data_IF_604207161771
#
_entry.id   IF_604207161771
#
_cell.length_a   1.000
_cell.length_b   1.000
_cell.length_c   1.000
_cell.angle_alpha   90.00
_cell.angle_beta   90.00
_cell.angle_gamma   90.00
#
_symmetry.space_group_name_H-M   'P 1'
#
loop_
_entity.id
_entity.type
_entity.pdbx_description
1 polymer ?
#
# COMPACT_ATOMS: atom_id res chain seq x y z
N UNK A 1 -6.60 3.70 -23.01
CA UNK A 1 -6.46 4.37 -21.61
C UNK A 1 -5.73 3.10 -20.41
N UNK A 2 -4.71 3.58 -20.36
CA UNK A 2 -3.81 2.88 -19.60
C UNK A 2 -4.22 2.82 -17.92
N UNK A 3 -4.97 2.03 -17.91
CA UNK A 3 -5.34 2.06 -15.80
C UNK A 3 -4.24 2.26 -14.84
N UNK A 4 -4.86 3.43 -14.21
CA UNK A 4 -3.18 3.41 -13.26
C UNK A 4 -3.73 2.58 -11.85
N UNK A 5 -2.59 2.15 -11.35
CA UNK A 5 -2.42 0.86 -10.70
C UNK A 5 -1.53 1.14 -9.64
N UNK A 6 -1.50 0.60 -8.51
CA UNK A 6 -0.57 0.10 -7.56
C UNK A 6 -0.15 -1.37 -7.27
N UNK A 7 1.23 -1.11 -7.48
CA UNK A 7 1.44 -2.54 -7.59
C UNK A 7 2.83 -2.07 -6.34
N UNK A 8 2.44 -3.54 -5.52
CA UNK A 8 3.62 -4.27 -4.90
C UNK A 8 4.52 -5.42 -4.91
N UNK A 9 5.54 -5.76 -5.36
CA UNK A 9 6.26 -6.62 -5.36
C UNK A 9 7.95 -7.22 -4.79
N UNK A 10 7.91 -7.96 -4.89
CA UNK A 10 9.06 -8.49 -3.87
C UNK A 10 10.51 -8.99 -4.69
N UNK A 11 11.41 -8.56 -4.91
CA UNK A 11 12.93 -8.93 -4.87
C UNK A 11 12.97 -9.20 -6.78
N UNK A 12 11.95 -10.49 -6.94
CA UNK A 12 12.03 -10.36 -8.46
C UNK A 12 10.88 -10.47 -9.46
N UNK A 13 10.45 -9.63 -8.54
CA UNK A 13 8.58 -9.54 -9.37
C UNK A 13 7.71 -10.41 -8.46
N UNK A 14 8.07 -11.27 -7.41
CA UNK A 14 6.62 -12.18 -6.82
C UNK A 14 6.99 -12.30 -5.78
N UNK A 15 6.00 -12.34 -5.04
CA UNK A 15 5.01 -12.06 -5.00
C UNK A 15 3.90 -10.90 -5.36
N UNK A 16 3.29 -10.44 -6.23
CA UNK A 16 2.86 -9.53 -6.88
C UNK A 16 1.32 -9.11 -6.56
N UNK A 17 1.59 -8.03 -5.91
CA UNK A 17 0.11 -7.59 -5.39
C UNK A 17 -0.22 -6.02 -6.47
N UNK A 18 -1.49 -6.07 -7.24
CA UNK A 18 -1.88 -5.05 -7.52
C UNK A 18 -3.16 -4.74 -7.33
N UNK A 19 -3.24 -3.23 -7.15
CA UNK A 19 -4.78 -2.70 -7.22
C UNK A 19 -5.19 -1.59 -7.83
N UNK A 20 -6.45 -1.63 -8.54
CA UNK A 20 -6.18 -0.29 -9.23
C UNK A 20 -6.51 0.82 -8.66
N UNK A 21 -5.95 2.04 -9.09
CA UNK A 21 -6.25 3.56 -8.47
C UNK A 21 -7.64 3.99 -8.10
N UNK A 22 -8.51 3.36 -9.08
CA UNK A 22 -10.05 3.80 -8.90
C UNK A 22 -10.68 2.95 -7.54
N UNK A 23 -10.67 2.23 -7.43
CA UNK A 23 -10.47 1.46 -6.18
C UNK A 23 -10.37 1.93 -5.02
N UNK A 24 -9.16 2.48 -4.89
CA UNK A 24 -8.71 3.00 -3.77
C UNK A 24 -9.33 4.20 -3.02
N UNK A 25 -10.42 4.16 -1.90
CA UNK A 25 -10.76 5.20 -1.43
C UNK A 25 -10.39 6.24 -0.20
N UNK A 26 -9.42 5.45 0.28
CA UNK A 26 -8.48 6.28 1.23
C UNK A 26 -6.96 6.35 0.96
N UNK A 27 -5.98 7.00 1.61
CA UNK A 27 -4.55 6.51 1.51
C UNK A 27 -4.10 7.34 2.36
N UNK A 28 -3.41 7.00 3.64
CA UNK A 28 -2.79 7.09 4.72
C UNK A 28 -0.99 6.82 4.92
N UNK A 29 -0.48 7.62 5.24
CA UNK A 29 0.85 7.16 6.14
C UNK A 29 0.83 6.70 7.47
N UNK A 30 0.84 5.51 7.42
CA UNK A 30 0.85 4.67 8.85
C UNK A 30 2.55 4.11 9.50
N UNK A 31 2.79 4.13 10.36
CA UNK A 31 3.91 3.60 10.89
C UNK A 31 3.90 2.34 11.50
N UNK A 32 4.19 1.06 11.27
CA UNK A 32 4.34 -0.49 12.06
C UNK A 32 5.21 -0.37 12.89
N UNK A 33 4.45 -0.68 13.85
CA UNK A 33 5.39 -1.11 14.92
C UNK A 33 6.37 -2.55 14.65
N UNK A 34 7.65 -1.97 15.19
CA UNK A 34 9.26 -3.37 14.92
C UNK A 34 9.12 -4.68 14.55
N UNK A 35 8.00 -5.44 15.18
CA UNK A 35 7.66 -6.48 15.46
C UNK A 35 6.56 -6.90 14.33
N UNK A 36 6.48 -6.41 13.54
CA UNK A 36 5.69 -6.22 12.36
C UNK A 36 7.00 -6.99 11.12
N UNK A 37 8.21 -6.52 11.19
CA UNK A 37 9.34 -7.45 10.48
C UNK A 37 9.14 -7.27 8.88
N UNK A 38 10.41 -7.98 8.49
CA UNK A 38 10.74 -7.95 6.75
C UNK A 38 9.33 -9.02 6.01
N UNK A 39 8.69 -8.97 4.86
CA UNK A 39 8.28 -9.93 4.19
C UNK A 39 6.73 -9.37 3.84
N UNK A 40 5.73 -10.46 3.22
CA UNK A 40 4.34 -10.45 3.05
C UNK A 40 3.84 -11.04 4.52
N UNK A 41 2.95 -10.15 4.75
CA UNK A 41 1.73 -10.68 5.83
C UNK A 41 0.47 -10.44 6.23
N UNK A 42 -0.62 -11.72 6.24
CA UNK A 42 -1.51 -11.01 6.40
C UNK A 42 -2.00 -10.09 7.95
N UNK A 43 -2.77 -9.40 7.87
CA UNK A 43 -2.86 -8.14 9.25
C UNK A 43 -4.36 -8.59 9.77
N UNK A 44 -5.04 -8.49 11.14
CA UNK A 44 -6.57 -9.05 10.51
C UNK A 44 -6.93 -7.96 10.39
N UNK A 45 -6.44 -6.70 10.72
CA UNK A 45 -7.46 -5.41 10.45
C UNK A 45 -6.77 -4.78 9.12
N UNK A 46 -5.90 -4.82 9.12
CA UNK A 46 -5.34 -4.31 7.87
C UNK A 46 -5.12 -5.14 6.60
N UNK A 47 -5.31 -5.76 6.59
CA UNK A 47 -5.54 -6.56 5.07
C UNK A 47 -3.93 -6.96 4.84
N UNK A 48 -3.36 -7.23 3.49
CA UNK A 48 -2.20 -7.52 3.38
C UNK A 48 -1.11 -6.43 3.42
N UNK A 49 -0.20 -6.97 4.32
CA UNK A 49 1.11 -5.90 4.30
C UNK A 49 2.17 -6.04 3.53
N UNK A 50 3.19 -5.66 2.60
CA UNK A 50 3.79 -5.97 2.05
C UNK A 50 4.59 -4.91 2.67
N UNK A 51 6.09 -6.13 3.22
CA UNK A 51 7.34 -4.45 4.09
C UNK A 51 8.41 -4.71 3.57
N UNK A 52 8.94 -4.23 2.85
CA UNK A 52 10.38 -4.56 2.35
C UNK A 52 11.54 -4.33 3.11
N UNK A 53 11.37 -3.15 4.24
CA UNK A 53 12.18 -2.61 5.24
C UNK A 53 11.44 -1.59 5.49
N UNK A 54 11.65 -1.14 6.96
CA UNK A 54 11.46 -0.33 8.10
C UNK A 54 9.66 -0.17 8.75
N UNK A 55 10.36 0.92 9.19
CA UNK A 55 8.60 0.66 10.32
C UNK A 55 7.70 1.80 9.48
N UNK A 56 8.09 2.84 8.29
CA UNK A 56 7.10 3.33 7.33
C UNK A 56 6.22 2.32 6.55
N UNK A 57 4.81 2.65 6.36
CA UNK A 57 3.97 2.01 5.42
C UNK A 57 2.83 3.46 5.08
N UNK A 58 2.41 2.83 3.89
CA UNK A 58 1.40 3.29 3.22
C UNK A 58 0.33 2.59 3.54
N UNK A 59 -1.21 2.84 4.09
CA UNK A 59 -2.28 1.91 4.03
C UNK A 59 -3.56 2.73 2.95
N UNK A 60 -3.86 1.84 2.07
CA UNK A 60 -4.51 1.94 0.93
C UNK A 60 -6.22 1.24 1.75
N UNK A 61 -6.73 1.85 1.66
CA UNK A 61 -8.64 1.63 1.96
C UNK A 61 -9.09 1.44 0.60
N UNK A 62 -9.66 0.18 0.03
CA UNK A 62 -10.29 -0.67 -0.91
C UNK A 62 -11.26 -0.51 -0.83
N UNK A 63 -12.33 -0.42 -1.92
CA UNK A 63 -13.92 -0.08 -1.73
C UNK A 63 -14.18 -1.88 -2.02
N UNK A 64 -14.78 -2.53 -0.89
CA UNK A 64 -15.33 -3.62 -0.96
C UNK A 64 -14.14 -4.43 -0.74
N UNK A 65 -13.26 -4.31 -0.12
CA UNK A 65 -12.11 -5.11 0.01
C UNK A 65 -11.48 -4.60 1.54
N UNK A 66 -10.44 -5.55 1.71
CA UNK A 66 -9.55 -5.51 2.80
C UNK A 66 -8.24 -4.26 2.32
N UNK A 67 -8.07 -3.49 3.63
CA UNK A 67 -7.23 -3.04 3.29
C UNK A 67 -5.59 -3.53 2.54
N UNK A 68 -4.96 -2.72 2.59
CA UNK A 68 -3.94 -2.96 1.23
C UNK A 68 -2.53 -2.29 2.27
N UNK A 69 -1.70 -2.64 2.74
CA UNK A 69 -0.46 -2.14 3.57
C UNK A 69 0.45 -2.31 2.83
N UNK A 70 1.41 -1.42 1.91
CA UNK A 70 3.19 -1.36 1.27
C UNK A 70 4.01 -0.32 2.22
N UNK A 71 4.99 -1.10 2.69
CA UNK A 71 6.00 -0.53 3.29
C UNK A 71 7.42 0.24 2.71
N UNK A 72 7.08 1.20 3.05
CA UNK A 72 8.17 2.00 2.11
C UNK A 72 8.81 2.65 2.75
N UNK A 73 10.20 3.44 2.30
CA UNK A 73 10.77 4.95 2.86
C UNK A 73 10.36 6.04 2.50
N UNK A 74 9.47 6.56 1.48
CA UNK A 74 9.13 7.21 1.52
C UNK A 74 7.17 7.36 1.40
N UNK A 75 6.84 7.47 2.72
CA UNK A 75 5.22 6.93 2.85
C UNK A 75 4.86 8.27 2.01
N UNK A 76 5.37 9.38 2.28
CA UNK A 76 4.70 10.94 1.88
C UNK A 76 4.55 11.02 0.33
N UNK A 77 5.72 10.40 -0.45
CA UNK A 77 5.48 10.24 -1.80
C UNK A 77 4.79 9.43 -2.53
N UNK A 78 4.61 8.44 -1.71
CA UNK A 78 3.66 7.32 -2.32
C UNK A 78 2.00 7.98 -1.94
N UNK A 79 1.76 8.33 -0.68
CA UNK A 79 0.93 9.21 -0.86
C UNK A 79 0.32 9.64 -1.82
N UNK A 80 0.97 10.75 -2.01
CA UNK A 80 0.77 12.02 -2.84
C UNK A 80 0.58 11.27 -4.25
N UNK A 81 1.56 10.51 -4.60
CA UNK A 81 1.47 9.89 -5.79
C UNK A 81 0.07 8.88 -6.24
N UNK A 82 -0.14 8.36 -5.30
CA UNK A 82 -1.54 7.52 -5.57
C UNK A 82 -3.14 8.62 -5.54
N UNK A 83 -2.77 9.86 -4.52
CA UNK A 83 -3.78 10.61 -4.54
C UNK A 83 -3.93 11.61 -5.68
N UNK A 84 -2.81 11.75 -6.39
CA UNK A 84 -3.03 12.66 -7.76
C UNK A 84 -3.17 11.64 -8.40
N UNK A 85 -3.18 10.21 -8.58
CA UNK A 85 -3.34 9.61 -9.80
C UNK A 85 -4.86 9.30 -9.35
N UNK A 86 -5.58 8.91 -8.40
CA UNK A 86 -6.85 9.01 -8.15
C UNK A 86 -7.74 10.03 -7.93
N UNK A 87 -7.23 10.98 -7.82
CA UNK A 87 -8.50 12.52 -7.16
C UNK A 87 -8.63 12.00 -6.27
N UNK A 88 -8.21 11.47 -5.27
CA UNK A 88 -8.35 11.58 -3.66
C UNK A 88 -8.23 12.84 -3.28
N UNK A 89 -9.36 13.19 -2.60
CA UNK A 89 -8.64 14.43 -1.79
C UNK A 89 -8.60 14.17 -0.34
N UNK A 90 -7.56 15.11 0.45
CA UNK A 90 -6.87 15.29 1.37
C UNK A 90 -7.92 14.15 2.83
#
# INVERSE_FOLDING_TARGET
>A
MTEDTVTAAFTAGWPVKQVAVRDITAVEAVRNTWWYGWGIRWIPNDGTMYNVSGLDAVRLEIEGSKPFRIGTDDPRGLVEAVRSAGRIPD
#
